data_IF_203274930371
#
_entry.id   IF_203274930371
#
_cell.length_a   1.000
_cell.length_b   1.000
_cell.length_c   1.000
_cell.angle_alpha   90.00
_cell.angle_beta   90.00
_cell.angle_gamma   90.00
#
_symmetry.space_group_name_H-M   'P 1'
#
loop_
_entity.id
_entity.type
_entity.pdbx_description
1 polymer ?
#
# COMPACT_ATOMS: atom_id res chain seq x y z
N UNK A 1 30.62 -29.69 -9.60
CA UNK A 1 31.31 -28.68 -9.72
C UNK A 1 30.03 -27.48 -10.04
N UNK A 2 29.65 -26.78 -8.94
CA UNK A 2 28.90 -26.07 -8.46
C UNK A 2 29.70 -24.51 -9.25
N UNK A 3 29.29 -24.25 -9.89
CA UNK A 3 29.53 -22.51 -10.59
C UNK A 3 29.12 -21.61 -9.81
N UNK A 4 30.13 -20.65 -9.62
CA UNK A 4 30.03 -19.63 -8.50
C UNK A 4 29.02 -18.97 -9.30
N UNK A 5 27.65 -18.85 -8.94
CA UNK A 5 27.07 -17.19 -8.41
C UNK A 5 27.70 -16.42 -7.95
N UNK A 6 28.95 -15.47 -8.88
CA UNK A 6 29.20 -14.01 -8.41
C UNK A 6 27.94 -13.37 -8.00
N UNK A 7 27.60 -13.14 -7.07
CA UNK A 7 27.22 -11.85 -7.16
C UNK A 7 28.08 -10.55 -6.62
N UNK A 8 27.77 -9.99 -8.37
CA UNK A 8 28.91 -8.94 -8.40
C UNK A 8 27.89 -8.07 -7.41
N UNK A 9 27.89 -7.70 -6.30
CA UNK A 9 28.11 -6.42 -5.72
C UNK A 9 28.65 -5.73 -6.07
N UNK A 10 29.15 -5.21 -7.10
CA UNK A 10 29.60 -3.75 -7.61
C UNK A 10 28.70 -2.62 -6.98
N UNK A 11 28.99 -1.94 -5.70
CA UNK A 11 28.80 -0.90 -5.24
C UNK A 11 28.76 0.36 -6.79
N UNK A 12 27.49 0.27 -6.60
CA UNK A 12 27.01 1.50 -7.95
C UNK A 12 27.39 2.96 -7.45
N UNK A 13 28.50 3.44 -8.12
CA UNK A 13 28.70 4.79 -7.78
C UNK A 13 27.54 5.29 -8.19
N UNK A 14 27.04 6.44 -7.15
CA UNK A 14 25.26 6.86 -7.42
C UNK A 14 25.74 8.49 -8.16
N UNK A 15 25.50 7.98 -9.75
CA UNK A 15 25.97 9.39 -10.76
C UNK A 15 24.83 10.41 -10.28
N UNK A 16 24.97 11.48 -10.55
CA UNK A 16 24.08 12.52 -11.18
C UNK A 16 22.36 12.06 -11.60
N UNK A 17 22.58 11.04 -12.60
CA UNK A 17 22.40 10.97 -13.49
C UNK A 17 20.93 10.06 -13.13
N UNK A 18 21.56 9.03 -11.95
CA UNK A 18 20.56 8.24 -11.28
C UNK A 18 19.93 8.70 -9.64
N UNK A 19 20.77 10.17 -9.52
CA UNK A 19 19.67 10.85 -8.35
C UNK A 19 19.08 11.62 -9.27
N UNK A 20 18.74 12.21 -9.92
CA UNK A 20 18.09 13.39 -11.07
C UNK A 20 16.51 11.81 -11.30
N UNK A 21 17.21 10.55 -11.68
CA UNK A 21 16.35 9.42 -11.88
C UNK A 21 15.34 9.03 -10.58
N UNK A 22 15.66 9.01 -9.57
CA UNK A 22 15.47 8.92 -8.12
C UNK A 22 14.24 9.69 -8.16
N UNK A 23 14.67 11.17 -7.93
CA UNK A 23 13.59 12.47 -7.76
C UNK A 23 12.76 12.10 -8.73
N UNK A 24 12.71 11.99 -9.99
CA UNK A 24 11.98 11.82 -10.70
C UNK A 24 10.59 10.66 -10.39
N UNK A 25 11.51 9.23 -9.86
CA UNK A 25 10.90 8.32 -9.83
C UNK A 25 9.72 8.36 -8.01
N UNK A 26 10.59 9.20 -7.09
CA UNK A 26 9.50 9.64 -6.10
C UNK A 26 8.78 10.57 -5.94
N UNK A 27 8.42 11.52 -7.09
CA UNK A 27 7.54 12.37 -7.78
C UNK A 27 6.48 11.90 -7.93
N UNK A 28 6.36 10.60 -8.93
CA UNK A 28 5.80 9.86 -9.64
C UNK A 28 4.74 8.72 -8.36
N UNK A 29 6.05 8.31 -7.50
CA UNK A 29 4.78 7.58 -6.64
C UNK A 29 4.17 8.96 -6.00
N UNK A 30 5.04 10.02 -5.26
CA UNK A 30 4.03 11.02 -4.14
C UNK A 30 2.60 11.11 -5.18
N UNK A 31 2.61 11.59 -6.37
CA UNK A 31 1.25 11.85 -7.50
C UNK A 31 0.53 10.98 -7.24
N UNK A 32 0.96 9.40 -7.17
CA UNK A 32 -0.07 8.29 -6.90
C UNK A 32 -0.55 8.39 -5.63
N UNK A 33 0.33 8.03 -4.64
CA UNK A 33 0.01 8.29 -3.26
C UNK A 33 -1.25 8.92 -2.71
N UNK A 34 -0.93 10.76 -2.97
CA UNK A 34 -1.85 11.23 -3.58
C UNK A 34 -3.50 11.32 -3.73
N UNK A 35 -2.94 11.07 -5.08
CA UNK A 35 -4.54 10.91 -5.88
C UNK A 35 -5.36 9.06 -5.27
N UNK A 36 -5.18 8.34 -4.63
CA UNK A 36 -5.54 7.16 -3.83
C UNK A 36 -6.06 7.26 -2.87
N UNK A 37 -4.94 8.74 -2.19
CA UNK A 37 -4.94 8.73 -0.18
C UNK A 37 -4.16 9.96 0.12
N UNK A 38 -5.52 10.74 0.22
CA UNK A 38 -4.88 12.61 0.31
C UNK A 38 -4.81 12.62 1.58
N UNK A 39 -4.91 11.69 2.59
CA UNK A 39 -4.07 12.02 3.83
C UNK A 39 -2.53 11.24 3.76
N UNK A 40 -1.82 10.43 3.34
CA UNK A 40 -0.95 9.81 3.59
C UNK A 40 0.34 10.60 2.95
N UNK A 41 0.87 11.70 3.04
CA UNK A 41 1.98 12.09 3.00
C UNK A 41 3.23 11.55 3.49
N UNK A 42 4.43 11.00 2.38
CA UNK A 42 5.29 10.14 2.37
C UNK A 42 6.53 10.92 2.87
N UNK A 43 7.25 10.67 3.67
CA UNK A 43 8.05 11.01 4.91
C UNK A 43 9.47 11.02 3.86
N UNK A 44 9.92 9.89 2.77
CA UNK A 44 10.94 9.37 1.97
C UNK A 44 11.84 10.19 1.21
N UNK A 45 13.21 10.33 1.63
CA UNK A 45 14.00 10.90 0.41
C UNK A 45 14.38 10.09 -0.79
N UNK A 46 13.54 8.82 -1.00
CA UNK A 46 14.42 8.66 -1.87
C UNK A 46 13.48 7.26 -2.59
N UNK A 47 12.93 7.34 -3.76
CA UNK A 47 12.04 6.39 -4.68
C UNK A 47 12.43 4.81 -3.87
N UNK A 48 13.52 4.45 -3.52
CA UNK A 48 13.14 2.97 -3.05
C UNK A 48 12.86 2.81 -1.57
N UNK A 49 13.11 3.67 -0.90
CA UNK A 49 12.63 4.00 0.82
C UNK A 49 10.78 4.23 0.43
N UNK A 50 10.41 4.91 -0.44
CA UNK A 50 8.76 4.68 -0.48
C UNK A 50 7.93 4.12 -0.56
N UNK A 51 8.40 3.72 -2.18
CA UNK A 51 8.56 2.30 -2.36
C UNK A 51 7.93 0.79 -1.46
N UNK A 52 8.64 1.07 -1.06
CA UNK A 52 9.43 -0.80 0.59
C UNK A 52 8.01 0.09 1.68
N UNK A 53 7.99 1.62 1.92
CA UNK A 53 7.23 1.67 2.88
C UNK A 53 5.75 1.46 2.47
N UNK A 54 5.24 1.95 0.86
CA UNK A 54 3.87 1.94 0.95
C UNK A 54 3.78 0.54 0.87
N UNK A 55 4.75 -0.52 -0.14
CA UNK A 55 4.41 -2.02 0.01
C UNK A 55 4.12 -2.91 1.00
N UNK A 56 4.84 -2.48 2.53
CA UNK A 56 5.04 -2.84 3.56
C UNK A 56 3.12 -2.00 4.29
N UNK A 57 3.06 -0.86 4.12
CA UNK A 57 1.62 -0.32 4.35
C UNK A 57 0.58 -1.77 3.89
N UNK A 58 0.45 -1.38 2.61
CA UNK A 58 -0.66 -2.15 1.27
C UNK A 58 -0.63 -3.47 1.97
N UNK A 59 0.39 -3.78 2.00
CA UNK A 59 0.65 -5.91 2.62
C UNK A 59 -0.17 -5.87 3.96
N UNK A 60 0.36 -4.73 5.18
CA UNK A 60 -0.26 -4.98 6.05
C UNK A 60 -1.79 -4.49 6.67
N UNK A 61 -1.97 -3.95 5.59
CA UNK A 61 -3.21 -3.20 5.68
C UNK A 61 -4.11 -4.72 4.82
N UNK A 62 -3.63 -4.97 3.73
CA UNK A 62 -4.20 -6.05 3.15
C UNK A 62 -4.25 -7.61 3.91
N UNK A 63 -3.49 -7.60 4.51
CA UNK A 63 -3.41 -9.08 5.64
C UNK A 63 -4.21 -8.67 7.04
N UNK A 64 -4.14 -7.59 7.35
CA UNK A 64 -4.92 -7.13 8.48
C UNK A 64 -6.29 -7.25 8.05
N UNK A 65 -6.81 -6.89 6.99
CA UNK A 65 -8.06 -6.73 6.18
C UNK A 65 -8.46 -8.22 6.31
N UNK A 66 -7.55 -9.06 5.18
CA UNK A 66 -7.97 -10.24 5.09
C UNK A 66 -7.96 -11.47 6.38
N UNK A 67 -7.58 -10.98 8.18
CA UNK A 67 -7.15 -11.68 8.81
C UNK A 67 -8.74 -11.44 9.63
N UNK A 68 -9.15 -9.59 9.61
CA UNK A 68 -10.36 -9.61 10.12
C UNK A 68 -11.53 -9.39 9.16
N UNK A 69 -12.10 -9.27 8.22
CA UNK A 69 -13.07 -8.73 7.38
C UNK A 69 -13.95 -10.32 7.27
N UNK A 70 -13.14 -11.92 7.60
CA UNK A 70 -14.10 -13.16 7.75
C UNK A 70 -14.90 -12.76 9.36
N UNK A 71 -14.54 -12.13 9.97
CA UNK A 71 -15.31 -11.90 11.19
C UNK A 71 -15.89 -10.99 11.33
N UNK A 72 -15.68 -9.75 10.78
CA UNK A 72 -16.70 -8.51 10.59
C UNK A 72 -17.99 -9.01 10.18
N UNK A 73 -18.04 -9.90 8.67
CA UNK A 73 -18.65 -10.55 7.92
C UNK A 73 -19.68 -11.08 8.84
N UNK A 74 -18.99 -11.98 9.44
CA UNK A 74 -19.53 -12.94 10.43
C UNK A 74 -20.80 -12.25 11.30
N UNK A 75 -20.48 -11.30 11.58
CA UNK A 75 -20.93 -10.30 12.66
C UNK A 75 -21.66 -8.96 12.13
N UNK A 76 -21.52 -9.08 11.22
CA UNK A 76 -23.07 -8.63 9.90
C UNK A 76 -23.99 -9.16 9.63
N UNK A 77 -25.16 -8.25 10.65
CA UNK A 77 -26.29 -8.88 10.67
C UNK A 77 -27.72 -7.54 9.80
N UNK A 78 -28.32 -8.14 8.46
CA UNK A 78 -29.68 -7.17 8.58
C UNK A 78 -30.44 -7.67 9.12
N UNK A 79 -31.11 -6.47 9.89
CA UNK A 79 -32.72 -6.23 10.34
C UNK A 79 -33.50 -6.13 9.08
N UNK A 80 -34.42 -7.11 9.21
CA UNK A 80 -35.37 -7.28 8.36
C UNK A 80 -36.46 -5.69 8.54
N UNK A 81 -36.53 -4.92 9.65
CA UNK A 81 -37.20 -3.51 9.42
C UNK A 81 -36.15 -2.60 9.12
N UNK A 82 -35.23 -2.74 8.52
CA UNK A 82 -34.26 -1.53 7.89
C UNK A 82 -34.40 -1.33 6.89
N UNK A 83 -34.63 -0.38 6.23
CA UNK A 83 -34.58 0.28 4.84
C UNK A 83 -33.01 -0.41 3.89
N UNK A 84 -33.37 -1.33 2.95
CA UNK A 84 -31.95 -1.68 2.34
C UNK A 84 -30.71 -0.63 2.23
N UNK A 85 -30.87 0.79 1.81
CA UNK A 85 -30.06 1.66 1.67
C UNK A 85 -29.15 1.95 2.80
N UNK A 86 -30.02 1.33 4.10
CA UNK A 86 -29.20 1.91 5.34
C UNK A 86 -28.04 0.51 5.42
N UNK A 87 -28.45 -0.67 4.86
CA UNK A 87 -27.61 -1.92 4.77
C UNK A 87 -26.58 -1.66 4.05
N UNK A 88 -26.78 -1.01 2.71
CA UNK A 88 -25.48 -1.07 2.15
C UNK A 88 -24.74 0.41 2.58
N UNK A 89 -24.96 1.29 3.58
CA UNK A 89 -24.21 2.10 3.85
C UNK A 89 -23.59 1.56 5.25
N UNK A 90 -23.96 0.90 5.85
CA UNK A 90 -23.13 0.14 6.91
C UNK A 90 -22.10 -1.13 6.37
N UNK A 91 -22.60 -2.10 5.13
CA UNK A 91 -21.72 -2.88 4.38
C UNK A 91 -20.58 -1.87 4.13
N UNK A 92 -21.07 -0.78 3.38
CA UNK A 92 -19.92 0.08 2.83
C UNK A 92 -18.79 0.48 3.64
N UNK A 93 -19.33 1.15 5.21
CA UNK A 93 -18.30 1.20 6.14
C UNK A 93 -17.87 0.37 6.79
N UNK A 94 -18.59 -0.98 6.56
CA UNK A 94 -17.61 -2.29 6.99
C UNK A 94 -16.96 -2.87 6.02
N UNK A 95 -17.06 -2.75 4.51
CA UNK A 95 -15.75 -2.37 3.96
C UNK A 95 -14.75 -1.28 3.46
N UNK A 96 -14.47 -0.14 3.73
CA UNK A 96 -13.75 0.92 4.10
C UNK A 96 -13.04 1.38 4.76
N UNK A 97 -14.04 0.61 6.42
CA UNK A 97 -13.46 1.57 7.39
C UNK A 97 -12.19 0.37 7.61
N UNK A 98 -11.44 0.43 7.25
CA UNK A 98 -10.10 -0.10 7.45
C UNK A 98 -9.13 0.56 6.47
#
# INVERSE_FOLDING_TARGET
>A
MLAHVEVVTKERETTEAWLENDVRALDIIAQGVELQHPTKKLSSTRAIQAWLMLSEFYNRTTLHNWATMPRRFHEFKMDAIMAMAKHLDAFDQLVVGL
#
